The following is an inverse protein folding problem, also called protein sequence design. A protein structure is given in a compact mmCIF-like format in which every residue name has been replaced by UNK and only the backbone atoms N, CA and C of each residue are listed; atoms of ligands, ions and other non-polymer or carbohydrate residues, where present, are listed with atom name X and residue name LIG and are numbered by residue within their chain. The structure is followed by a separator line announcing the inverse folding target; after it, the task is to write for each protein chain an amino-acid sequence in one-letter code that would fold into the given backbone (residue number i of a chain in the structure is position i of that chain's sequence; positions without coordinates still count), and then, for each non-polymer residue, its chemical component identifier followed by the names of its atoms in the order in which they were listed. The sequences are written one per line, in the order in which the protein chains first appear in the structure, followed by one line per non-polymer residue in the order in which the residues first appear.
data_IF_674584534250
#
_entry.id   IF_674584534250
#
_cell.length_a   1.000
_cell.length_b   1.000
_cell.length_c   1.000
_cell.angle_alpha   90.00
_cell.angle_beta   90.00
_cell.angle_gamma   90.00
#
_symmetry.space_group_name_H-M   'P 1'
#
loop_
_entity.id
_entity.type
_entity.pdbx_description
1 polymer ?
#
# COMPACT_ATOMS: atom_id res chain seq x y z
N UNK A 1 -2.07 7.20 -23.05
CA UNK A 1 -1.63 5.81 -22.60
C UNK A 1 -0.21 6.30 -21.91
N UNK A 2 0.03 4.64 -20.93
CA UNK A 2 0.90 5.03 -20.09
C UNK A 2 1.90 3.73 -21.06
N UNK A 3 2.76 3.99 -21.74
CA UNK A 3 3.64 3.13 -22.41
C UNK A 3 5.37 2.45 -21.78
N UNK A 4 5.59 2.67 -20.63
CA UNK A 4 6.68 2.06 -19.94
C UNK A 4 6.92 0.85 -19.65
N UNK A 5 8.22 0.12 -19.76
CA UNK A 5 8.25 -1.04 -19.76
C UNK A 5 8.09 -1.54 -18.13
N UNK A 6 7.90 -1.12 -17.03
CA UNK A 6 7.56 -1.19 -15.73
C UNK A 6 6.56 -0.51 -15.13
N UNK A 7 5.39 -0.64 -16.04
CA UNK A 7 3.87 -0.48 -15.47
C UNK A 7 3.49 -1.50 -14.65
N UNK A 8 2.40 -1.20 -13.83
CA UNK A 8 1.78 -1.68 -12.58
C UNK A 8 0.32 -0.97 -12.70
N UNK A 9 -0.42 -2.40 -12.52
CA UNK A 9 -0.54 -3.45 -11.94
C UNK A 9 0.29 -4.51 -12.51
N UNK A 10 0.44 -5.98 -12.34
CA UNK A 10 0.58 -6.78 -13.18
C UNK A 10 -0.31 -7.93 -12.58
N UNK A 11 -0.65 -9.43 -13.39
CA UNK A 11 -0.69 -10.50 -12.93
C UNK A 11 0.84 -11.39 -12.34
N UNK A 12 0.62 -11.68 -10.63
CA UNK A 12 1.46 -12.32 -10.42
C UNK A 12 1.13 -13.97 -10.61
N UNK A 13 2.14 -14.31 -11.11
CA UNK A 13 1.98 -15.77 -12.20
C UNK A 13 3.14 -16.51 -11.00
N UNK A 14 2.46 -17.42 -10.60
CA UNK A 14 3.38 -18.19 -8.57
C UNK A 14 4.27 -19.03 -9.27
N UNK A 15 4.06 -19.81 -10.83
CA UNK A 15 5.06 -20.70 -11.61
C UNK A 15 6.26 -19.98 -12.37
N UNK A 16 6.04 -18.64 -12.88
CA UNK A 16 7.28 -17.68 -12.95
C UNK A 16 8.07 -16.97 -11.90
N UNK A 17 7.43 -16.67 -10.69
CA UNK A 17 8.05 -16.31 -9.56
C UNK A 17 9.23 -16.99 -9.17
N UNK A 18 10.31 -16.87 -9.15
CA UNK A 18 11.54 -16.81 -8.68
C UNK A 18 12.09 -16.79 -6.87
N UNK A 19 12.09 -18.32 -6.62
CA UNK A 19 12.23 -18.12 -5.13
C UNK A 19 13.74 -17.59 -5.05
N UNK A 20 13.90 -16.09 -4.35
CA UNK A 20 15.03 -15.65 -3.65
C UNK A 20 15.66 -16.02 -2.03
N UNK A 21 16.24 -16.56 -2.16
CA UNK A 21 16.43 -16.93 -0.27
C UNK A 21 17.29 -15.50 0.19
N UNK A 22 18.17 -14.68 -0.42
CA UNK A 22 18.93 -13.87 -0.15
C UNK A 22 17.62 -12.62 0.34
N UNK A 23 16.59 -12.19 -0.17
CA UNK A 23 15.38 -11.76 0.29
C UNK A 23 15.57 -11.53 1.47
N UNK A 24 15.81 -10.64 2.36
CA UNK A 24 15.42 -11.18 3.96
C UNK A 24 14.16 -10.36 4.18
N UNK A 25 13.96 -10.74 5.77
CA UNK A 25 12.54 -10.85 6.35
C UNK A 25 12.33 -8.54 6.11
N UNK A 26 11.26 -8.51 6.20
CA UNK A 26 10.25 -7.00 6.43
C UNK A 26 10.20 -6.57 7.68
N UNK A 27 11.13 -5.52 7.93
CA UNK A 27 10.76 -5.22 9.12
C UNK A 27 10.14 -3.94 9.28
N UNK A 28 8.73 -3.89 10.06
CA UNK A 28 8.06 -2.76 9.83
C UNK A 28 8.18 -2.28 11.56
N UNK A 29 7.77 -0.39 11.71
CA UNK A 29 8.00 -0.20 12.54
C UNK A 29 7.05 1.19 12.31
N UNK A 30 5.45 0.90 12.62
CA UNK A 30 4.53 2.00 12.14
C UNK A 30 3.58 2.44 13.63
N UNK A 31 4.33 3.68 13.94
CA UNK A 31 3.59 4.38 15.44
C UNK A 31 2.00 5.00 14.97
N UNK A 32 1.11 4.27 15.84
CA UNK A 32 -0.44 4.93 15.71
C UNK A 32 -0.47 6.55 15.88
N UNK A 33 0.70 7.26 16.94
CA UNK A 33 0.88 8.48 16.91
C UNK A 33 0.96 9.41 15.44
N UNK A 34 1.81 8.53 14.52
CA UNK A 34 2.04 9.49 13.09
C UNK A 34 0.63 9.53 12.26
N UNK A 35 -0.79 9.04 13.03
CA UNK A 35 -1.60 9.07 11.97
C UNK A 35 -2.11 10.39 11.98
N UNK A 36 -2.35 10.82 11.24
CA UNK A 36 -2.75 12.87 11.01
C UNK A 36 -4.21 12.78 10.27
N UNK A 37 -4.90 12.34 9.59
CA UNK A 37 -6.07 13.31 8.39
C UNK A 37 -6.52 11.16 7.92
N UNK A 38 -8.05 11.82 7.24
CA UNK A 38 -8.16 11.41 6.25
C UNK A 38 -8.38 11.99 4.74
N UNK A 39 -8.70 11.79 4.26
CA UNK A 39 -8.99 12.45 2.68
C UNK A 39 -9.29 11.96 1.44
N UNK A 40 -10.45 12.36 0.96
CA UNK A 40 -10.91 11.72 -0.37
C UNK A 40 -10.14 12.75 -1.50
N UNK A 41 -9.28 11.86 -2.13
CA UNK A 41 -8.63 12.48 -3.11
C UNK A 41 -9.59 12.22 -4.72
N UNK A 42 -10.71 12.06 -4.53
CA UNK A 42 -11.91 11.92 -5.60
C UNK A 42 -11.44 10.74 -6.17
N UNK A 43 -10.49 9.86 -6.25
CA UNK A 43 -10.68 8.72 -6.81
C UNK A 43 -10.26 7.57 -5.56
N UNK A 44 -9.80 7.77 -4.86
CA UNK A 44 -9.42 6.79 -3.54
C UNK A 44 -9.63 7.94 -2.47
N UNK A 45 -9.95 7.75 -1.10
CA UNK A 45 -9.11 8.00 0.37
C UNK A 45 -8.09 7.45 0.92
N UNK A 46 -7.22 8.76 1.21
CA UNK A 46 -6.05 8.39 1.59
C UNK A 46 -6.30 8.88 3.33
N UNK A 47 -5.24 7.85 4.16
CA UNK A 47 -5.18 7.82 5.17
C UNK A 47 -3.58 8.52 5.57
N UNK A 48 -3.25 9.13 5.98
CA UNK A 48 -2.42 10.20 6.14
C UNK A 48 -0.69 10.14 7.38
N UNK A 49 -0.26 9.66 7.21
CA UNK A 49 0.36 9.72 8.36
C UNK A 49 1.72 11.23 8.30
N UNK A 50 2.60 11.08 9.57
CA UNK A 50 3.59 12.36 9.39
C UNK A 50 4.81 11.52 9.43
N UNK A 51 5.59 12.49 8.66
CA UNK A 51 6.54 11.68 7.64
C UNK A 51 8.12 12.04 7.52
N UNK A 52 8.43 13.32 9.16
CA UNK A 52 9.34 14.12 9.35
C UNK A 52 10.29 13.36 9.82
N UNK A 53 10.19 12.59 10.28
CA UNK A 53 11.31 11.69 11.02
C UNK A 53 10.94 10.15 10.61
N UNK A 54 11.87 9.29 11.10
CA UNK A 54 12.04 7.88 10.96
C UNK A 54 10.75 7.45 12.11
N UNK A 55 9.84 7.41 12.76
CA UNK A 55 8.95 6.87 13.45
C UNK A 55 7.90 6.16 13.00
N UNK A 56 7.78 5.93 11.42
CA UNK A 56 6.64 5.21 11.20
C UNK A 56 7.63 4.64 9.86
N UNK A 57 8.13 3.35 9.45
CA UNK A 57 9.32 2.85 8.37
C UNK A 57 8.87 1.53 8.28
N UNK A 58 9.67 1.34 7.27
CA UNK A 58 10.19 0.06 6.33
C UNK A 58 11.18 0.16 6.48
N UNK A 59 12.01 -0.94 6.58
CA UNK A 59 13.10 -1.51 5.93
C UNK A 59 13.60 -3.18 5.55
N UNK A 60 14.46 -3.36 5.22
CA UNK A 60 14.81 -5.18 5.01
C UNK A 60 13.91 -5.51 3.42
N UNK A 61 13.70 -6.58 3.66
CA UNK A 61 13.37 -7.26 2.37
C UNK A 61 14.22 -7.05 1.18
N UNK A 62 13.67 -6.37 0.02
CA UNK A 62 14.50 -5.94 -1.33
C UNK A 62 14.97 -4.62 -0.92
N UNK A 63 14.58 -4.06 0.19
CA UNK A 63 15.14 -2.36 0.09
C UNK A 63 16.26 -2.40 0.68
N UNK A 64 16.81 -1.34 0.17
CA UNK A 64 18.40 -0.98 0.00
C UNK A 64 18.46 0.48 0.99
N UNK A 65 17.50 0.55 2.08
CA UNK A 65 17.48 1.68 2.64
C UNK A 65 16.13 1.91 3.76
N UNK A 66 15.77 2.95 4.50
CA UNK A 66 14.84 3.19 5.66
C UNK A 66 13.55 3.86 4.84
N UNK A 67 12.60 3.36 4.50
CA UNK A 67 10.84 4.41 3.81
C UNK A 67 10.23 4.61 5.00
N UNK A 68 9.65 6.08 4.67
CA UNK A 68 8.71 6.63 5.71
C UNK A 68 7.39 6.36 4.90
N UNK A 69 6.31 5.78 5.77
CA UNK A 69 5.20 6.07 5.51
C UNK A 69 4.49 6.85 5.11
N UNK A 70 3.72 7.26 4.49
CA UNK A 70 3.27 8.25 3.89
C UNK A 70 2.10 7.93 3.95
N UNK A 71 1.17 7.37 3.35
CA UNK A 71 -0.15 7.10 3.17
C UNK A 71 -0.63 5.73 3.38
N UNK A 72 -1.77 5.32 3.56
CA UNK A 72 -2.39 4.09 2.50
C UNK A 72 -3.64 4.41 2.08
N UNK A 73 -3.93 3.97 1.41
CA UNK A 73 -5.30 3.73 0.54
C UNK A 73 -5.72 2.35 0.00
N UNK A 74 -6.80 2.66 -0.61
CA UNK A 74 -7.64 1.29 -0.62
C UNK A 74 -7.97 1.02 -2.31
N UNK A 75 -7.78 0.27 -2.78
CA UNK A 75 -8.59 0.14 -4.46
C UNK A 75 -9.85 -1.11 -4.76
N UNK A 76 -10.58 -0.65 -5.20
CA UNK A 76 -12.01 -1.15 -4.82
C UNK A 76 -12.87 -1.21 -6.40
N UNK A 77 -13.52 -2.35 -6.19
CA UNK A 77 -14.31 -2.34 -7.72
C UNK A 77 -15.94 -2.27 -7.11
N UNK A 78 -16.73 -2.34 -8.15
CA UNK A 78 -18.52 -2.66 -7.94
C UNK A 78 -19.11 -3.77 -7.08
N UNK A 79 -18.17 -5.22 -7.34
CA UNK A 79 -18.55 -6.48 -6.60
C UNK A 79 -17.42 -6.59 -5.95
N UNK A 80 -17.92 -7.63 -4.76
CA UNK A 80 -17.02 -8.18 -4.00
C UNK A 80 -16.19 -9.34 -4.82
N UNK A 81 -16.05 -9.75 -5.85
CA UNK A 81 -15.00 -10.59 -6.61
C UNK A 81 -14.16 -9.96 -7.41
N UNK A 82 -14.02 -8.80 -7.78
CA UNK A 82 -13.36 -7.94 -8.29
C UNK A 82 -13.01 -6.09 -8.21
N UNK A 83 -12.28 -5.98 -7.62
CA UNK A 83 -11.79 -4.87 -6.78
C UNK A 83 -10.04 -4.69 -6.75
N UNK A 84 -9.49 -6.06 -6.62
CA UNK A 84 -7.83 -5.30 -6.64
C UNK A 84 -7.31 -5.35 -7.96
N UNK A 85 -6.23 -4.24 -7.93
CA UNK A 85 -5.59 -4.10 -9.26
C UNK A 85 -4.43 -5.35 -9.30
N UNK A 86 -3.69 -5.64 -8.71
CA UNK A 86 -3.10 -6.99 -8.90
C UNK A 86 -4.02 -8.27 -9.11
N UNK A 87 -3.18 -9.48 -9.86
CA UNK A 87 -4.36 -10.62 -9.28
C UNK A 87 -2.91 -11.76 -9.25
N UNK A 88 -3.40 -12.54 -9.00
CA UNK A 88 -2.61 -13.89 -8.72
C UNK A 88 -3.33 -14.89 -9.96
N UNK A 89 -2.18 -15.39 -10.84
CA UNK A 89 -2.46 -16.40 -11.39
C UNK A 89 -4.22 -15.90 -12.07
N UNK A 90 -4.20 -14.93 -12.30
CA UNK A 90 -5.54 -14.48 -13.12
C UNK A 90 -6.66 -13.96 -11.88
N UNK A 91 -6.20 -14.84 -10.69
CA UNK A 91 -7.39 -14.26 -9.67
C UNK A 91 -7.58 -12.73 -9.01
N UNK A 92 -8.39 -12.37 -9.15
CA UNK A 92 -9.01 -10.69 -8.40
C UNK A 92 -9.49 -11.08 -6.99
N UNK A 93 -9.25 -10.40 -6.24
CA UNK A 93 -9.81 -9.76 -4.78
C UNK A 93 -10.83 -9.12 -5.02
N UNK A 94 -11.33 -9.06 -3.55
CA UNK A 94 -12.41 -8.02 -3.53
C UNK A 94 -11.76 -6.76 -3.83
N UNK A 95 -10.83 -6.17 -3.06
CA UNK A 95 -9.88 -5.17 -2.63
C UNK A 95 -8.72 -5.11 -2.75
N UNK A 96 -7.67 -4.27 -2.41
CA UNK A 96 -6.05 -4.27 -2.64
C UNK A 96 -5.95 -2.74 -1.95
N UNK A 97 -5.47 -3.16 -0.47
CA UNK A 97 -5.09 -1.74 0.17
C UNK A 97 -3.48 -1.51 0.09
N UNK A 98 -3.19 -0.31 -0.43
CA UNK A 98 -1.53 0.05 -0.80
C UNK A 98 -0.96 1.03 0.12
N UNK A 99 -0.49 0.50 1.15
CA UNK A 99 0.59 0.81 2.36
C UNK A 99 2.00 1.84 1.41
N UNK A 100 2.04 3.36 1.00
CA UNK A 100 2.81 4.34 0.23
C UNK A 100 3.98 4.37 1.12
N UNK A 101 5.04 3.85 0.68
CA UNK A 101 6.43 4.73 1.72
C UNK A 101 7.10 5.63 0.59
N UNK A 102 8.37 6.26 1.11
CA UNK A 102 9.06 7.32 0.52
C UNK A 102 10.03 7.47 1.22
N UNK A 103 11.32 6.92 0.10
CA UNK A 103 12.97 6.61 0.59
C UNK A 103 13.50 7.58 1.09
N UNK A 104 13.75 7.85 2.72
CA UNK A 104 14.22 8.55 3.32
C UNK A 104 15.58 9.30 2.81
N UNK A 105 15.49 10.78 2.44
CA UNK A 105 16.47 11.16 1.63
C UNK A 105 17.75 11.40 2.66
N UNK A 106 18.54 10.78 1.62
CA UNK A 106 19.99 11.26 1.89
C UNK A 106 20.67 12.60 1.11
N UNK A 107 19.70 13.44 1.50
CA UNK A 107 20.85 14.83 1.23
C UNK A 107 20.57 15.90 -0.05
N UNK A 108 19.87 14.66 -0.81
CA UNK A 108 19.65 15.84 -2.40
C UNK A 108 18.32 15.92 -2.93
N UNK A 109 18.37 17.00 -3.41
CA UNK A 109 17.10 18.07 -3.71
C UNK A 109 16.17 16.73 -5.00
N UNK A 110 16.05 15.83 -4.63
CA UNK A 110 15.49 14.84 -6.03
C UNK A 110 14.44 14.97 -5.44
N UNK A 111 13.10 14.72 -6.01
CA UNK A 111 11.87 14.33 -5.29
C UNK A 111 11.96 12.48 -5.71
N UNK A 112 11.41 11.78 -4.59
CA UNK A 112 11.54 10.36 -4.80
C UNK A 112 10.74 9.57 -5.79
N UNK A 113 9.85 10.51 -6.54
CA UNK A 113 9.21 9.97 -7.50
C UNK A 113 10.08 10.04 -8.93
N UNK A 114 11.16 10.51 -8.93
CA UNK A 114 12.32 10.89 -9.64
C UNK A 114 13.15 9.95 -10.16
N UNK A 115 12.95 8.48 -8.75
CA UNK A 115 14.16 7.50 -8.68
C UNK A 115 13.39 6.53 -8.85
N UNK A 116 14.54 5.12 -9.39
CA UNK A 116 13.93 4.03 -9.74
C UNK A 116 13.17 3.15 -8.47
N UNK A 117 13.70 3.53 -7.51
CA UNK A 117 13.95 2.81 -5.79
C UNK A 117 13.10 4.50 -4.99
N UNK A 118 12.41 5.42 -5.33
CA UNK A 118 12.06 6.08 -4.66
C UNK A 118 11.12 5.64 -3.90
N UNK A 119 10.14 4.80 -4.30
CA UNK A 119 9.10 4.72 -3.56
C UNK A 119 9.11 3.08 -2.94
N UNK A 120 8.45 2.75 -1.84
CA UNK A 120 8.24 1.43 -1.66
C UNK A 120 6.72 1.04 -1.12
N UNK A 121 5.70 0.65 -1.82
CA UNK A 121 4.37 -0.25 -1.89
C UNK A 121 4.27 -1.22 -1.26
N UNK A 122 4.09 -1.22 -0.03
CA UNK A 122 3.08 -2.40 0.96
C UNK A 122 1.89 -2.98 0.53
N UNK A 123 1.45 -3.85 -0.24
CA UNK A 123 -0.12 -4.15 -0.60
C UNK A 123 -0.34 -5.66 0.35
N UNK A 124 -1.53 -5.22 0.28
CA UNK A 124 -2.21 -6.44 1.36
C UNK A 124 -3.76 -6.37 0.48
N UNK A 125 -3.81 -8.04 -0.15
CA UNK A 125 -4.90 -8.36 -0.72
C UNK A 125 -6.25 -8.50 0.08
N UNK A 126 -7.50 -8.05 0.42
CA UNK A 126 -8.58 -7.89 1.20
C UNK A 126 -9.65 -9.53 -0.16
N UNK A 127 -10.19 -10.10 0.72
CA UNK A 127 -10.91 -10.94 0.94
C UNK A 127 -12.22 -11.21 1.71
N UNK A 128 -13.48 -11.23 1.05
CA UNK A 128 -14.50 -11.46 1.84
C UNK A 128 -14.55 -12.55 3.22
N UNK A 129 -14.93 -12.57 3.80
CA UNK A 129 -14.80 -13.81 5.23
C UNK A 129 -15.27 -12.69 6.52
N UNK A 130 -14.35 -12.88 7.40
CA UNK A 130 -14.82 -12.71 9.03
C UNK A 130 -14.60 -11.01 8.80
N UNK A 131 -15.24 -10.06 8.88
CA UNK A 131 -15.71 -8.34 9.64
C UNK A 131 -13.69 -8.20 9.91
N UNK A 132 -13.14 -7.14 9.33
CA UNK A 132 -11.93 -6.78 10.11
C UNK A 132 -12.13 -5.35 10.82
N UNK A 133 -12.22 -5.57 12.27
CA UNK A 133 -12.81 -5.15 13.66
C UNK A 133 -11.76 -3.34 13.17
N UNK A 134 -10.40 -4.21 12.64
CA UNK A 134 -9.31 -2.75 12.46
C UNK A 134 -10.16 -1.92 11.57
N UNK A 135 -10.79 -2.46 10.46
CA UNK A 135 -11.42 -0.96 9.83
C UNK A 135 -12.15 -0.69 10.25
N UNK A 136 -13.12 -0.13 11.27
CA UNK A 136 -14.62 0.12 11.33
C UNK A 136 -13.57 1.48 11.88
N UNK A 137 -12.98 1.93 12.24
CA UNK A 137 -12.14 3.10 12.32
C UNK A 137 -12.06 3.80 11.36
N UNK A 138 -11.57 3.15 10.15
CA UNK A 138 -11.35 4.17 8.99
C UNK A 138 -12.75 3.74 8.10
N UNK A 139 -13.51 3.00 8.40
CA UNK A 139 -15.09 2.99 7.76
C UNK A 139 -15.80 4.49 8.54
N UNK A 140 -15.94 4.32 9.65
CA UNK A 140 -16.75 5.45 10.37
C UNK A 140 -15.96 6.94 9.68
N UNK A 141 -15.13 6.58 9.87
CA UNK A 141 -14.52 8.60 9.29
C UNK A 141 -14.14 8.75 7.68
N UNK A 142 -15.13 7.85 7.05
CA UNK A 142 -15.13 8.15 5.34
C UNK A 142 -17.20 8.56 5.59
N UNK A 143 -17.36 9.08 6.46
CA UNK A 143 -18.35 9.46 6.68
C UNK A 143 -18.22 11.36 6.60
N UNK A 144 -17.55 11.32 7.54
CA UNK A 144 -16.44 12.92 7.11
C UNK A 144 -15.94 13.45 5.69
N UNK A 145 -15.76 12.30 5.15
CA UNK A 145 -14.91 12.59 3.39
C UNK A 145 -15.72 12.02 2.25
N UNK A 146 -16.67 12.29 2.08
CA UNK A 146 -17.71 11.41 1.34
C UNK A 146 -17.56 12.23 0.07
N UNK A 147 -17.13 13.45 -0.22
CA UNK A 147 -16.64 14.17 -1.51
C UNK A 147 -15.53 14.61 -1.56
N UNK A 148 -14.90 14.38 -2.90
CA UNK A 148 -13.73 15.27 -3.20
C UNK A 148 -13.17 16.02 -2.77
N UNK A 149 -12.33 16.37 -2.02
CA UNK A 149 -11.28 17.34 -1.51
C UNK A 149 -11.98 17.83 0.01
N UNK A 150 -12.66 16.93 0.63
CA UNK A 150 -12.85 16.88 1.91
C UNK A 150 -11.55 15.93 2.87
N UNK A 151 -11.00 15.89 3.93
CA UNK A 151 -10.44 15.80 4.91
C UNK A 151 -11.43 16.17 6.46
N UNK A 152 -10.74 14.96 7.02
CA UNK A 152 -10.82 14.87 8.28
C UNK A 152 -10.15 14.77 9.14
N UNK A 153 -9.90 15.45 10.62
CA UNK A 153 -8.91 14.62 11.75
C UNK A 153 -8.98 13.31 11.45
N UNK A 154 -7.96 12.41 11.50
CA UNK A 154 -7.90 10.59 11.95
C UNK A 154 -6.27 10.61 12.74
N UNK A 155 -6.69 10.40 13.58
CA UNK A 155 -5.35 9.91 15.01
C UNK A 155 -4.99 8.61 15.32
N UNK A 156 -4.21 8.77 15.64
CA UNK A 156 -4.27 7.18 16.89
C UNK A 156 -4.84 5.84 16.02
N UNK A 157 -4.32 5.66 15.24
CA UNK A 157 -4.60 4.89 13.99
C UNK A 157 -3.12 3.55 13.80
N UNK A 158 -3.25 2.62 14.36
CA UNK A 158 -1.83 1.57 13.79
C UNK A 158 -2.76 0.74 12.35
N UNK A 159 -1.26 1.67 11.39
CA UNK A 159 -1.74 0.49 10.09
C UNK A 159 -0.82 -0.53 10.02
N UNK A 160 -0.26 -1.38 10.98
CA UNK A 160 -0.02 -2.29 11.09
C UNK A 160 -1.16 -3.46 11.47
N UNK A 161 -2.27 -2.94 11.82
CA UNK A 161 -3.26 -3.55 11.72
C UNK A 161 -4.09 -4.12 10.90
N UNK A 162 -3.84 -3.59 9.53
CA UNK A 162 -3.84 -4.00 8.09
C UNK A 162 -2.80 -4.90 7.49
N UNK A 163 -2.11 -5.53 8.40
CA UNK A 163 -1.11 -6.93 8.12
C UNK A 163 -1.78 -8.00 8.34
N UNK A 164 -1.63 -8.77 7.32
CA UNK A 164 -1.42 -10.18 7.66
C UNK A 164 -0.64 -10.82 8.24
N UNK A 165 -1.05 -11.93 9.04
CA UNK A 165 -0.43 -13.16 9.88
C UNK A 165 1.11 -13.31 9.20
N UNK A 166 1.24 -13.87 8.07
CA UNK A 166 2.58 -14.31 7.41
C UNK A 166 2.66 -13.19 6.47
N UNK A 167 4.22 -12.81 6.66
CA UNK A 167 5.23 -11.86 5.94
C UNK A 167 5.37 -11.99 5.09
N UNK A 168 5.20 -13.64 4.15
CA UNK A 168 5.57 -13.73 3.38
C UNK A 168 5.22 -13.21 1.49
N UNK A 169 6.24 -12.93 0.75
CA UNK A 169 5.70 -12.02 0.21
C UNK A 169 5.83 -11.80 -1.75
N UNK A 170 5.84 -11.34 -2.53
CA UNK A 170 6.36 -11.49 -3.78
C UNK A 170 6.73 -10.09 -3.72
N UNK A 171 7.98 -9.60 -4.56
CA UNK A 171 8.57 -7.93 -5.18
C UNK A 171 9.23 -7.88 -6.62
N UNK A 172 8.46 -6.74 -7.10
CA UNK A 172 8.99 -6.46 -8.25
C UNK A 172 9.32 -5.01 -8.79
N UNK A 173 10.08 -4.68 -9.27
CA UNK A 173 9.89 -2.82 -9.69
C UNK A 173 9.17 -2.34 -10.61
N UNK A 174 8.77 -1.59 -10.40
CA UNK A 174 7.34 -1.10 -10.77
C UNK A 174 6.76 0.28 -10.86
N UNK A 175 5.63 0.81 -11.27
CA UNK A 175 5.14 1.95 -11.38
C UNK A 175 4.02 2.44 -10.11
N UNK A 176 3.54 3.98 -9.72
CA UNK A 176 1.98 3.88 -9.18
C UNK A 176 1.13 3.41 -10.25
N UNK A 177 -0.03 3.19 -9.73
CA UNK A 177 -1.12 2.54 -10.77
C UNK A 177 -2.13 3.84 -10.73
N UNK A 178 -1.79 4.97 -10.65
CA UNK A 178 -2.34 6.06 -10.68
C UNK A 178 -2.08 6.81 -11.73
N UNK A 179 -2.29 8.35 -12.28
CA UNK A 179 -1.48 9.04 -13.06
C UNK A 179 -0.21 9.91 -11.82
N UNK A 180 0.31 10.93 -12.12
CA UNK A 180 1.58 10.29 -13.50
C UNK A 180 2.23 8.91 -13.72
N UNK A 181 1.75 7.78 -13.16
CA UNK A 181 2.32 6.54 -13.38
C UNK A 181 3.88 6.42 -13.26
N UNK A 182 4.71 6.89 -12.08
CA UNK A 182 6.49 7.08 -12.22
C UNK A 182 6.43 5.62 -11.56
N UNK A 183 7.18 4.87 -12.93
CA UNK A 183 8.16 3.79 -12.85
C UNK A 183 9.41 3.79 -11.71
N UNK A 184 9.11 4.39 -10.50
CA UNK A 184 9.30 4.54 -9.44
C UNK A 184 9.30 3.47 -7.93
N UNK A 185 8.40 2.52 -8.11
CA UNK A 185 8.21 1.67 -7.26
C UNK A 185 8.57 0.19 -7.03
N UNK A 186 9.22 -0.19 -5.44
CA UNK A 186 9.69 -1.22 -5.03
C UNK A 186 8.35 -2.14 -4.45
N UNK A 187 7.74 -2.41 -5.58
CA UNK A 187 6.70 -2.94 -5.17
C UNK A 187 6.95 -4.40 -3.94
N UNK A 188 5.82 -4.40 -2.85
CA UNK A 188 6.26 -5.70 -1.68
C UNK A 188 4.19 -6.43 -1.66
N UNK A 189 4.01 -7.52 -2.27
CA UNK A 189 2.50 -7.85 -2.26
C UNK A 189 2.38 -9.35 -1.34
N UNK A 190 2.07 -9.00 -0.14
CA UNK A 190 2.02 -9.90 0.97
C UNK A 190 0.87 -11.10 0.63
N UNK A 191 1.16 -12.24 0.37
CA UNK A 191 0.39 -13.73 0.05
C UNK A 191 -0.57 -13.61 0.90
N UNK A 192 -0.43 -13.64 1.85
CA UNK A 192 -1.64 -14.24 2.98
C UNK A 192 -2.57 -12.51 2.65
N UNK A 193 -3.72 -12.63 2.55
CA UNK A 193 -4.84 -11.74 2.23
C UNK A 193 -5.09 -11.81 3.81
N UNK A 194 -6.13 -10.07 4.16
CA UNK A 194 -6.74 -10.48 4.81
C UNK A 194 -8.24 -10.69 4.67
N UNK A 195 -9.23 -10.77 5.81
CA UNK A 195 -10.67 -10.84 5.67
C UNK A 195 -11.24 -9.34 5.55
N UNK A 196 -12.55 -9.38 5.35
CA UNK A 196 -13.13 -8.27 5.40
C UNK A 196 -14.71 -8.50 5.18
N UNK A 197 -15.93 -8.32 5.67
CA UNK A 197 -17.32 -8.29 5.43
C UNK A 197 -17.73 -7.99 4.33
N UNK A 198 -18.83 -8.44 3.87
CA UNK A 198 -19.40 -7.64 2.70
C UNK A 198 -20.09 -6.43 3.15
N UNK A 199 -21.01 -6.06 3.93
CA UNK A 199 -20.96 -4.75 4.81
C UNK A 199 -19.55 -4.06 5.22
#
# INVERSE_FOLDING_TARGET
IANGDRQSPIDIKTQEANKDASLGLLQITWKPSTCKEIVNVGHSFHVNFEDKDDQSVLTGGPLTGTYRLRQFHFHWGQTDNQGSEHTVDGTKYASEVESVKEKSKSSFQTEAVDKPDGLAIVTVFLKIGLGNENLKGVLKALDSVKTKGKQAPFSDFDPSSLLPKSMDYWTYNGSLTHPPLHESVIWIILKEPITISSE
#
